data_IF_936252008293
#
_entry.id   IF_936252008293
#
_cell.length_a   1.000
_cell.length_b   1.000
_cell.length_c   1.000
_cell.angle_alpha   90.00
_cell.angle_beta   90.00
_cell.angle_gamma   90.00
#
_symmetry.space_group_name_H-M   'P 1'
#
loop_
_entity.id
_entity.type
_entity.pdbx_description
1 polymer ?
#
# COMPACT_ATOMS: atom_id res chain seq x y z
N UNK A 1 -22.40 8.80 -8.29
CA UNK A 1 -21.42 7.74 -8.82
C UNK A 1 -21.61 6.44 -7.44
N UNK A 2 -21.48 5.35 -7.46
CA UNK A 2 -21.13 4.41 -6.72
C UNK A 2 -19.39 3.57 -7.34
N UNK A 3 -18.64 3.47 -5.96
CA UNK A 3 -17.30 3.10 -6.63
C UNK A 3 -17.01 2.23 -5.02
N UNK A 4 -15.92 1.59 -5.48
CA UNK A 4 -15.11 0.46 -4.31
C UNK A 4 -15.72 -0.74 -4.47
N UNK A 5 -15.18 -1.59 -3.37
CA UNK A 5 -15.14 -3.23 -3.04
C UNK A 5 -17.26 -2.99 -3.19
N UNK A 6 -17.74 -2.37 -2.13
CA UNK A 6 -19.18 -2.01 -1.66
C UNK A 6 -20.37 -1.67 -3.15
N UNK A 7 -19.53 -1.09 -4.29
CA UNK A 7 -20.79 -0.55 -5.47
C UNK A 7 -22.00 -0.72 -5.56
N UNK A 8 -22.25 -2.59 -5.82
CA UNK A 8 -22.83 -3.00 -6.32
C UNK A 8 -24.39 -2.29 -5.15
N UNK A 9 -23.92 -2.54 -3.58
CA UNK A 9 -24.51 -2.23 -2.40
C UNK A 9 -25.20 -0.42 -2.09
N UNK A 10 -25.02 0.17 -3.27
CA UNK A 10 -24.91 1.56 -3.09
C UNK A 10 -26.70 2.05 -3.74
N UNK A 11 -27.47 1.76 -3.57
CA UNK A 11 -28.87 1.60 -4.76
C UNK A 11 -29.26 3.48 -4.58
N UNK A 12 -28.80 4.37 -4.00
CA UNK A 12 -28.88 5.60 -4.35
C UNK A 12 -28.11 6.08 -5.58
N UNK A 13 -27.14 5.29 -6.06
CA UNK A 13 -26.05 5.70 -7.31
C UNK A 13 -26.55 5.28 -8.49
N UNK A 14 -26.42 6.34 -9.48
CA UNK A 14 -27.08 6.76 -10.76
C UNK A 14 -26.24 5.91 -11.75
N UNK A 15 -24.87 5.59 -11.52
CA UNK A 15 -24.10 4.52 -12.39
C UNK A 15 -23.16 4.24 -10.99
N UNK A 16 -22.74 2.96 -11.44
CA UNK A 16 -21.68 2.04 -11.05
C UNK A 16 -20.46 1.85 -11.45
N UNK A 17 -18.90 2.49 -10.65
CA UNK A 17 -17.94 2.72 -11.70
C UNK A 17 -16.79 1.65 -10.46
N UNK A 18 -16.16 1.17 -11.63
CA UNK A 18 -14.72 0.95 -10.40
C UNK A 18 -13.72 1.83 -9.70
N UNK A 19 -13.33 1.12 -8.80
CA UNK A 19 -12.67 2.28 -7.58
C UNK A 19 -11.46 2.14 -8.77
N UNK A 20 -10.76 1.13 -9.45
CA UNK A 20 -9.74 1.69 -10.26
C UNK A 20 -9.42 2.70 -11.05
N UNK A 21 -10.82 2.60 -11.87
CA UNK A 21 -11.05 3.77 -12.98
C UNK A 21 -11.09 5.05 -11.98
N UNK A 22 -12.14 4.86 -11.00
CA UNK A 22 -11.98 6.28 -9.94
C UNK A 22 -10.79 6.68 -9.88
N UNK A 23 -9.35 5.94 -9.33
CA UNK A 23 -7.99 6.35 -8.67
C UNK A 23 -7.87 6.62 -9.94
N UNK A 24 -7.95 6.39 -10.96
CA UNK A 24 -7.28 6.98 -12.65
C UNK A 24 -7.74 8.11 -12.53
N UNK A 25 -9.00 8.20 -12.82
CA UNK A 25 -9.20 9.66 -13.26
C UNK A 25 -9.08 10.71 -12.07
N UNK A 26 -9.24 10.30 -10.48
CA UNK A 26 -8.75 10.83 -9.48
C UNK A 26 -7.47 11.82 -9.15
N UNK A 27 -6.69 10.30 -9.60
CA UNK A 27 -4.97 11.17 -9.57
C UNK A 27 -5.08 11.78 -10.92
N UNK A 28 -5.22 11.70 -12.09
CA UNK A 28 -4.85 12.50 -13.40
C UNK A 28 -5.71 14.28 -12.68
N UNK A 29 -6.83 13.67 -12.57
CA UNK A 29 -7.43 15.04 -12.04
C UNK A 29 -6.94 16.44 -11.22
N UNK A 30 -6.45 15.45 -10.11
CA UNK A 30 -5.65 16.34 -9.06
C UNK A 30 -3.75 16.29 -9.27
N UNK A 31 -3.42 15.92 -9.73
CA UNK A 31 -2.12 15.79 -9.98
C UNK A 31 -1.53 16.09 -11.85
N UNK A 32 -2.65 16.25 -11.96
CA UNK A 32 -2.70 16.54 -13.91
C UNK A 32 -2.68 15.63 -15.19
N UNK A 33 -2.23 15.94 -16.09
CA UNK A 33 -2.75 14.94 -17.04
C UNK A 33 -1.57 14.06 -17.18
N UNK A 34 -0.14 14.29 -17.00
CA UNK A 34 1.08 13.93 -17.22
C UNK A 34 0.62 12.41 -16.53
N UNK A 35 0.16 11.98 -15.44
CA UNK A 35 0.01 10.89 -14.30
C UNK A 35 0.05 9.74 -15.71
N UNK A 36 0.71 9.36 -14.92
CA UNK A 36 0.81 7.14 -15.72
C UNK A 36 1.09 6.44 -15.17
N UNK A 37 1.43 6.34 -14.33
CA UNK A 37 1.15 5.30 -13.02
C UNK A 37 0.55 5.95 -12.13
N UNK A 38 -0.64 4.78 -11.49
CA UNK A 38 -1.17 4.92 -10.02
C UNK A 38 -1.22 3.87 -9.31
N UNK A 39 -0.41 4.12 -8.21
CA UNK A 39 -0.57 3.08 -6.66
C UNK A 39 -1.63 3.41 -5.57
N UNK A 40 -2.31 2.36 -5.75
CA UNK A 40 -3.36 2.61 -4.76
C UNK A 40 -3.24 1.74 -3.66
N UNK A 41 -3.16 2.06 -2.40
CA UNK A 41 -2.69 1.02 -1.45
C UNK A 41 -3.62 0.88 0.01
N UNK A 42 -4.48 0.30 -0.40
CA UNK A 42 -5.98 0.31 0.83
C UNK A 42 -5.44 -0.58 1.51
N UNK A 43 -6.29 -0.73 2.66
CA UNK A 43 -6.79 -2.03 3.40
C UNK A 43 -6.57 -3.29 3.83
N UNK A 44 -6.71 -4.00 2.37
CA UNK A 44 -7.58 -5.00 1.85
C UNK A 44 -6.70 -5.28 0.43
N UNK A 45 -6.56 -4.92 -0.17
CA UNK A 45 -5.74 -5.03 -1.25
C UNK A 45 -4.76 -4.05 -1.82
N UNK A 46 -3.67 -3.94 -3.05
CA UNK A 46 -3.19 -3.41 -3.58
C UNK A 46 -3.10 -3.50 -4.93
N UNK A 47 -3.29 -2.03 -5.72
CA UNK A 47 -3.25 -1.36 -6.96
C UNK A 47 -2.09 -0.92 -7.66
N UNK A 48 -1.85 -1.55 -9.20
CA UNK A 48 -0.80 -0.66 -9.52
C UNK A 48 -1.41 -0.56 -10.93
N UNK A 49 -1.38 0.89 -11.42
CA UNK A 49 -2.73 1.03 -12.55
C UNK A 49 -2.15 2.03 -13.35
N UNK A 50 -1.49 1.58 -14.85
CA UNK A 50 -1.52 2.53 -15.84
C UNK A 50 -2.80 3.41 -16.11
N UNK A 51 -2.71 4.75 -16.70
CA UNK A 51 -3.38 5.41 -17.62
C UNK A 51 -3.21 5.97 -18.07
N UNK A 52 -3.86 6.61 -19.62
CA UNK A 52 -3.80 8.01 -20.24
C UNK A 52 -3.64 9.16 -19.89
N UNK A 53 -3.76 10.06 -21.21
CA UNK A 53 -3.66 11.24 -20.80
C UNK A 53 -4.80 12.14 -20.13
N UNK A 54 -5.98 11.17 -20.68
CA UNK A 54 -7.14 11.93 -20.04
C UNK A 54 -7.36 10.79 -18.67
N UNK A 55 -6.78 10.16 -17.78
CA UNK A 55 -6.73 9.33 -16.58
C UNK A 55 -7.52 8.21 -16.83
N UNK A 56 -7.82 7.55 -18.36
CA UNK A 56 -8.51 5.81 -18.48
C UNK A 56 -7.44 4.83 -18.62
N UNK A 57 -7.81 3.68 -17.86
CA UNK A 57 -6.69 2.55 -17.37
C UNK A 57 -6.83 2.17 -18.78
N UNK A 58 -5.13 2.14 -19.03
CA UNK A 58 -4.90 1.17 -20.37
C UNK A 58 -4.21 -0.21 -19.69
N UNK A 59 -3.59 -0.12 -18.60
CA UNK A 59 -3.53 -1.29 -17.50
C UNK A 59 -2.98 -1.43 -16.53
N UNK A 60 -3.57 -2.46 -15.66
CA UNK A 60 -3.62 -2.57 -14.29
C UNK A 60 -3.16 -4.32 -13.26
N UNK A 61 -2.30 -3.81 -12.19
CA UNK A 61 -2.16 -5.23 -11.63
C UNK A 61 -3.04 -5.27 -10.43
N UNK A 62 -3.54 -5.86 -9.75
CA UNK A 62 -4.19 -6.16 -8.37
C UNK A 62 -3.86 -7.02 -7.57
N UNK A 63 -2.93 -7.04 -6.40
CA UNK A 63 -3.07 -7.94 -5.36
C UNK A 63 -4.01 -7.79 -4.22
N UNK A 64 -5.19 -8.85 -4.70
CA UNK A 64 -6.45 -9.19 -3.33
C UNK A 64 -6.81 -10.49 -2.40
N UNK A 65 -5.37 -11.26 -2.46
CA UNK A 65 -5.48 -12.55 -1.51
C UNK A 65 -4.79 -12.74 -0.26
N UNK A 66 -3.68 -11.68 -0.61
CA UNK A 66 -2.73 -11.69 0.47
C UNK A 66 -2.28 -10.19 1.24
N UNK A 67 -2.82 -10.42 2.44
CA UNK A 67 -2.07 -9.22 3.67
C UNK A 67 -1.06 -8.44 3.65
N UNK A 68 -0.06 -9.09 2.69
CA UNK A 68 1.40 -8.73 2.55
C UNK A 68 1.49 -7.08 1.72
N UNK A 69 1.66 -6.27 1.95
CA UNK A 69 1.72 -5.16 0.94
C UNK A 69 0.75 -4.56 0.99
N UNK A 70 -0.53 -4.72 2.13
CA UNK A 70 -1.31 -3.81 2.58
C UNK A 70 -1.95 -3.51 3.36
N UNK A 71 -2.45 -2.49 3.70
CA UNK A 71 -3.34 -1.90 5.01
C UNK A 71 -3.23 -2.79 6.11
N UNK A 72 -3.74 -3.71 6.33
CA UNK A 72 -4.20 -5.22 7.09
C UNK A 72 -2.82 -5.74 7.93
N UNK A 73 -1.99 -5.64 6.95
CA UNK A 73 -0.39 -6.05 7.19
C UNK A 73 0.30 -4.81 8.58
N UNK A 74 -0.03 -3.41 7.83
CA UNK A 74 0.48 -2.78 8.43
C UNK A 74 -0.41 -2.69 9.91
N UNK A 75 -1.70 -2.58 9.93
CA UNK A 75 -2.43 -2.83 11.34
C UNK A 75 -1.82 -4.28 12.59
N UNK A 76 -1.68 -4.99 11.83
CA UNK A 76 -1.18 -5.97 12.58
C UNK A 76 0.04 -6.01 13.22
N UNK A 77 1.02 -4.76 12.05
CA UNK A 77 2.14 -4.67 13.21
C UNK A 77 2.25 -3.48 13.94
N UNK A 78 1.64 -2.73 13.81
CA UNK A 78 0.93 -1.59 14.94
C UNK A 78 0.63 -2.24 15.56
N UNK A 79 -0.77 -3.30 15.97
CA UNK A 79 -0.63 -3.77 16.92
C UNK A 79 0.19 -4.72 17.76
N UNK A 80 0.78 -5.75 16.81
CA UNK A 80 2.21 -5.97 17.54
C UNK A 80 2.78 -5.56 18.14
N UNK A 81 3.41 -4.10 18.27
CA UNK A 81 3.82 -3.86 18.40
C UNK A 81 3.74 -2.45 19.25
N UNK A 82 2.18 -2.49 19.64
CA UNK A 82 1.65 -1.09 20.27
C UNK A 82 1.40 0.03 19.63
N UNK A 83 2.10 0.42 18.56
CA UNK A 83 2.17 1.83 18.00
C UNK A 83 0.68 1.85 17.22
N UNK A 84 0.63 2.77 17.17
CA UNK A 84 -0.58 3.80 16.58
C UNK A 84 -0.59 3.76 15.26
N UNK A 85 -1.23 3.21 14.50
CA UNK A 85 -0.69 3.12 12.80
C UNK A 85 -0.49 4.66 12.25
N UNK A 86 -1.23 5.61 12.99
CA UNK A 86 -0.87 6.67 12.18
C UNK A 86 0.78 7.15 12.65
N UNK A 87 1.20 6.59 13.86
CA UNK A 87 2.74 7.05 14.24
C UNK A 87 3.92 5.75 13.78
N UNK A 88 3.18 4.66 13.05
CA UNK A 88 4.41 4.11 12.40
C UNK A 88 5.17 4.10 11.30
N UNK A 89 4.90 5.62 10.40
CA UNK A 89 5.57 6.00 9.64
C UNK A 89 6.91 6.80 10.28
N UNK A 90 6.44 7.94 10.73
CA UNK A 90 7.51 8.59 11.95
C UNK A 90 8.14 8.03 12.67
N UNK A 91 7.75 7.03 13.33
CA UNK A 91 8.95 5.96 14.00
C UNK A 91 9.76 5.16 13.76
N UNK A 92 9.60 4.36 12.30
CA UNK A 92 9.87 3.49 11.16
C UNK A 92 11.17 4.55 11.04
N UNK A 93 11.46 5.89 11.13
CA UNK A 93 12.27 6.93 10.79
C UNK A 93 13.30 6.91 11.87
N UNK A 94 12.85 6.76 12.89
CA UNK A 94 13.63 6.74 14.61
C UNK A 94 14.46 5.78 14.53
N UNK A 95 15.30 5.69 13.70
CA UNK A 95 16.21 4.26 13.46
C UNK A 95 17.73 5.04 13.05
N UNK A 96 18.98 4.46 13.75
CA UNK A 96 20.19 5.09 13.27
C UNK A 96 21.04 4.67 11.69
N UNK A 97 20.50 3.62 11.36
CA UNK A 97 20.69 2.83 10.15
C UNK A 97 19.11 2.03 10.04
N UNK A 98 19.33 2.10 8.86
CA UNK A 98 18.33 1.53 8.32
C UNK A 98 18.19 -0.37 7.20
N UNK A 99 17.50 -0.93 8.74
CA UNK A 99 17.67 -2.23 9.02
C UNK A 99 17.58 -3.03 7.47
N UNK A 100 17.72 -4.28 7.87
CA UNK A 100 17.75 -5.84 6.67
C UNK A 100 15.66 -5.80 7.15
N UNK A 101 15.23 -5.91 5.60
CA UNK A 101 13.58 -5.90 5.80
C UNK A 101 13.50 -7.53 6.52
N UNK A 102 12.36 -7.70 7.02
CA UNK A 102 11.93 -9.20 7.72
C UNK A 102 11.23 -9.52 6.64
N UNK A 103 10.76 -10.88 6.75
CA UNK A 103 9.74 -11.63 5.45
C UNK A 103 9.22 -10.66 4.31
N UNK A 104 9.41 -10.59 3.37
CA UNK A 104 8.20 -9.42 2.49
C UNK A 104 7.07 -10.66 1.63
N UNK A 105 7.33 -12.12 1.99
CA UNK A 105 6.49 -13.22 1.39
C UNK A 105 5.10 -13.21 2.12
N UNK A 106 4.54 -13.21 3.30
CA UNK A 106 3.74 -13.41 4.35
C UNK A 106 4.06 -12.83 5.53
N UNK A 107 2.69 -12.08 5.92
CA UNK A 107 3.03 -11.10 7.12
C UNK A 107 3.10 -12.17 8.60
N UNK A 108 2.67 -13.55 8.31
CA UNK A 108 2.96 -14.27 9.55
C UNK A 108 4.25 -14.48 9.61
N UNK A 109 4.80 -14.56 8.73
CA UNK A 109 6.60 -15.01 8.72
C UNK A 109 7.36 -13.98 9.14
N UNK A 110 6.65 -12.86 8.40
CA UNK A 110 7.22 -11.32 9.21
C UNK A 110 6.99 -11.07 10.46
N UNK A 111 5.86 -11.52 11.29
CA UNK A 111 5.66 -11.49 12.35
C UNK A 111 6.52 -12.18 13.10
N UNK A 112 6.89 -13.65 12.79
CA UNK A 112 7.72 -14.33 13.01
C UNK A 112 8.89 -13.57 13.48
N UNK A 113 9.05 -13.57 12.55
CA UNK A 113 11.14 -13.03 12.36
C UNK A 113 10.85 -11.55 12.94
N UNK A 114 10.07 -10.72 13.31
CA UNK A 114 9.81 -9.61 14.48
C UNK A 114 9.51 -9.64 15.53
N UNK A 115 9.36 -11.05 16.00
CA UNK A 115 9.05 -11.16 17.28
C UNK A 115 10.28 -11.68 17.88
N UNK A 116 11.27 -12.55 17.16
CA UNK A 116 12.54 -12.71 17.35
C UNK A 116 13.67 -11.64 17.17
N UNK A 117 13.34 -10.53 16.54
CA UNK A 117 14.05 -9.43 16.48
C UNK A 117 13.90 -8.62 17.94
N UNK A 118 13.15 -8.56 18.23
CA UNK A 118 12.37 -8.02 19.75
C UNK A 118 12.97 -8.77 20.44
N UNK A 119 12.91 -10.29 20.78
CA UNK A 119 13.46 -10.85 21.68
C UNK A 119 15.30 -10.67 21.82
N UNK A 120 16.01 -10.51 20.72
CA UNK A 120 17.53 -10.17 20.63
C UNK A 120 17.89 -8.61 20.76
N UNK A 121 16.80 -7.85 21.22
CA UNK A 121 17.15 -6.76 22.03
C UNK A 121 16.88 -5.53 20.92
N UNK A 122 16.23 -6.31 19.63
CA UNK A 122 15.75 -4.75 19.08
C UNK A 122 15.19 -3.86 19.32
N UNK A 123 14.82 -2.44 19.30
CA UNK A 123 13.58 -1.60 19.57
C UNK A 123 12.25 -1.58 18.60
N UNK A 124 11.18 -1.08 18.60
CA UNK A 124 9.69 -1.38 18.38
C UNK A 124 10.20 -0.32 17.05
N UNK A 125 11.31 0.77 16.72
CA UNK A 125 11.81 1.22 16.08
C UNK A 125 12.34 0.86 14.93
N UNK A 126 13.51 -0.12 14.91
CA UNK A 126 14.16 -1.10 14.04
C UNK A 126 13.28 -2.10 13.93
N UNK A 127 12.48 -2.78 14.38
CA UNK A 127 11.49 -3.63 14.02
C UNK A 127 10.47 -2.89 13.26
N UNK A 128 9.74 -1.64 13.09
CA UNK A 128 9.00 -1.07 12.53
C UNK A 128 9.88 -0.93 11.14
N UNK A 129 10.90 -0.39 11.17
CA UNK A 129 11.51 0.19 10.16
C UNK A 129 11.95 -0.89 9.21
N UNK A 130 12.41 -2.25 9.77
CA UNK A 130 12.50 -3.62 9.01
C UNK A 130 10.82 -3.85 8.37
N UNK A 131 9.67 -3.73 9.03
CA UNK A 131 8.59 -4.34 8.20
C UNK A 131 8.04 -3.30 7.60
N UNK A 132 8.23 -1.71 7.60
CA UNK A 132 8.18 -0.68 6.75
C UNK A 132 9.01 -1.56 5.14
N UNK A 133 9.77 -1.54 5.36
CA UNK A 133 11.27 -2.13 4.26
C UNK A 133 10.39 -3.17 3.22
N UNK A 134 9.87 -4.31 4.07
CA UNK A 134 9.36 -5.58 3.53
C UNK A 134 8.07 -5.21 2.96
N UNK A 135 7.57 -4.12 2.97
CA UNK A 135 6.16 -3.46 2.60
C UNK A 135 6.59 -2.61 1.64
N UNK A 136 7.35 -2.21 1.07
CA UNK A 136 8.11 -1.50 0.52
C UNK A 136 8.11 -1.90 -0.73
N UNK A 137 9.27 -3.00 -0.32
CA UNK A 137 10.28 -4.33 -1.26
C UNK A 137 8.70 -5.03 -2.20
N UNK A 138 7.67 -5.72 -1.22
CA UNK A 138 6.34 -6.40 -2.07
C UNK A 138 5.96 -5.71 -2.89
N UNK A 139 5.09 -4.09 -2.42
CA UNK A 139 4.60 -2.98 -3.64
C UNK A 139 5.51 -2.48 -4.19
N UNK A 140 7.00 -2.67 -4.36
CA UNK A 140 8.01 -2.61 -5.65
C UNK A 140 7.60 -3.53 -6.57
N UNK A 141 7.84 -4.89 -6.14
CA UNK A 141 7.48 -6.12 -7.14
C UNK A 141 6.40 -6.01 -7.95
N UNK A 142 5.16 -5.47 -7.57
CA UNK A 142 3.79 -5.57 -8.04
C UNK A 142 3.73 -4.72 -9.03
N UNK A 143 4.38 -3.06 -8.81
CA UNK A 143 4.71 -1.96 -9.50
C UNK A 143 5.42 -2.19 -10.60
N UNK A 144 7.14 -2.82 -10.54
CA UNK A 144 7.73 -3.32 -11.55
C UNK A 144 7.26 -4.50 -12.31
N UNK A 145 6.12 -5.03 -12.27
CA UNK A 145 5.18 -6.57 -12.91
C UNK A 145 4.29 -5.49 -14.29
N UNK A 146 3.85 -4.50 -13.93
CA UNK A 146 3.30 -3.21 -14.03
C UNK A 146 4.04 -2.61 -15.37
N UNK A 147 5.39 -2.73 -15.42
CA UNK A 147 5.51 -1.43 -15.85
C UNK A 147 5.62 -0.16 -15.43
N UNK A 148 6.64 0.69 -14.95
CA UNK A 148 6.55 1.69 -13.97
C UNK A 148 6.62 2.77 -14.92
N UNK A 149 6.12 3.98 -15.59
CA UNK A 149 6.11 5.11 -16.36
C UNK A 149 6.22 6.46 -15.01
N UNK A 150 7.02 7.24 -15.54
CA UNK A 150 7.43 8.72 -14.71
C UNK A 150 5.68 9.11 -14.59
N UNK A 151 5.66 10.29 -13.82
CA UNK A 151 4.83 10.68 -13.03
C UNK A 151 3.60 10.01 -12.55
N UNK A 152 4.77 9.55 -11.55
CA UNK A 152 3.85 8.35 -9.88
C UNK A 152 2.63 9.14 -8.96
N UNK A 153 1.67 8.72 -8.96
CA UNK A 153 0.74 9.03 -7.80
C UNK A 153 0.93 8.06 -6.60
N UNK A 154 0.22 7.94 -5.42
CA UNK A 154 0.07 7.02 -4.63
C UNK A 154 -1.18 7.62 -4.27
N UNK A 155 -1.86 6.48 -3.90
CA UNK A 155 -3.56 7.21 -3.27
C UNK A 155 -3.73 5.75 -2.34
N UNK A 156 -5.24 5.89 -1.68
CA UNK A 156 -5.11 4.89 -0.76
C UNK A 156 -5.31 5.29 0.83
N UNK A 157 -5.71 4.47 1.63
CA UNK A 157 -4.70 4.80 2.77
C UNK A 157 -3.53 4.76 3.78
N UNK A 158 -2.63 3.96 2.90
CA UNK A 158 -1.40 3.79 3.42
C UNK A 158 -0.71 4.46 2.80
N UNK A 159 -0.70 5.62 1.97
CA UNK A 159 -0.32 6.62 1.12
C UNK A 159 -0.67 7.85 2.51
N UNK A 160 -1.03 7.72 3.09
CA UNK A 160 -0.85 8.37 5.03
C UNK A 160 0.13 8.13 5.98
N UNK A 161 0.91 6.78 5.65
CA UNK A 161 2.18 6.86 6.31
C UNK A 161 3.34 7.19 5.37
#
# INVERSE_FOLDING_TARGET
VGTGYGRVNVPMADRSITEIACHARGANFIYGPEVRTVLDVGGQDIKAIQCDEKGKVTNFLMNDKCAAGTGRGMEFFSDLLGVPINDVGDRSFDVKEEPPAVSSTCVVYAKSEATGLLRKGWSTEEVLAAYCRAMAERIYSLVERVGVEAEFAVTGGIAKN
#
